data_IF_756059013790
#
_entry.id   IF_756059013790
#
_cell.length_a   1.000
_cell.length_b   1.000
_cell.length_c   1.000
_cell.angle_alpha   90.00
_cell.angle_beta   90.00
_cell.angle_gamma   90.00
#
_symmetry.space_group_name_H-M   'P 1'
#
loop_
_entity.id
_entity.type
_entity.pdbx_description
1 polymer ?
#
# COMPACT_ATOMS: atom_id res chain seq x y z
N UNK A 1 0.49 -47.81 13.22
CA UNK A 1 1.53 -46.60 12.97
C UNK A 1 0.70 -45.32 12.56
N UNK A 2 0.56 -44.41 14.06
CA UNK A 2 -0.18 -43.08 13.75
C UNK A 2 0.73 -42.05 13.57
N UNK A 3 1.04 -41.35 13.03
CA UNK A 3 1.92 -40.38 12.68
C UNK A 3 1.98 -39.07 13.73
N UNK A 4 2.98 -38.91 14.51
CA UNK A 4 3.29 -37.98 15.25
C UNK A 4 3.73 -36.92 14.39
N UNK A 5 2.58 -35.70 14.50
CA UNK A 5 2.55 -34.42 14.24
C UNK A 5 2.72 -33.46 15.08
N UNK A 6 4.22 -33.25 15.51
CA UNK A 6 4.64 -32.14 16.53
C UNK A 6 3.92 -30.86 15.89
N UNK A 7 2.69 -30.61 16.20
CA UNK A 7 2.31 -29.04 16.26
C UNK A 7 2.08 -28.62 17.25
N UNK A 8 3.20 -28.23 18.06
CA UNK A 8 3.53 -26.95 18.55
C UNK A 8 3.83 -25.86 17.60
N UNK A 9 2.59 -25.38 16.91
CA UNK A 9 2.61 -23.76 16.06
C UNK A 9 2.84 -23.20 17.61
N UNK A 10 4.42 -22.42 17.00
CA UNK A 10 4.59 -21.23 18.32
C UNK A 10 3.34 -20.14 17.87
N UNK A 11 2.40 -19.72 19.37
CA UNK A 11 1.67 -19.29 18.92
C UNK A 11 2.29 -17.61 18.72
N UNK A 12 2.86 -17.37 18.65
CA UNK A 12 3.25 -16.01 17.83
C UNK A 12 4.46 -15.93 16.80
N UNK A 13 4.58 -14.90 15.69
CA UNK A 13 5.35 -14.59 14.55
C UNK A 13 6.04 -13.27 14.88
N UNK A 14 7.14 -13.12 14.42
CA UNK A 14 7.85 -11.57 15.18
C UNK A 14 7.61 -11.06 13.36
N UNK A 15 6.90 -9.31 13.50
CA UNK A 15 6.96 -8.42 12.37
C UNK A 15 7.85 -7.33 12.66
N UNK A 16 8.12 -6.94 11.44
CA UNK A 16 9.23 -5.70 11.64
C UNK A 16 8.59 -4.97 10.24
N UNK A 17 8.20 -4.06 10.53
CA UNK A 17 7.67 -3.05 9.40
C UNK A 17 8.73 -1.99 9.22
N UNK A 18 9.32 -1.61 7.78
CA UNK A 18 10.51 -0.71 7.24
C UNK A 18 9.39 0.23 6.94
N UNK A 19 10.34 2.02 6.94
CA UNK A 19 10.16 2.97 6.46
C UNK A 19 8.87 4.00 6.86
N UNK A 20 8.02 4.11 5.69
CA UNK A 20 6.75 4.93 5.73
C UNK A 20 5.39 3.54 5.92
N UNK A 21 5.86 2.47 6.13
CA UNK A 21 4.74 1.42 6.83
C UNK A 21 5.08 1.88 8.53
N UNK A 22 5.74 2.38 9.37
CA UNK A 22 5.42 2.69 10.75
C UNK A 22 4.76 3.98 10.71
N UNK A 23 4.24 4.77 9.84
CA UNK A 23 2.96 5.71 9.69
C UNK A 23 1.76 5.05 10.22
N UNK A 24 1.34 3.93 9.95
CA UNK A 24 0.06 3.70 10.13
C UNK A 24 0.17 2.31 11.54
N UNK A 25 1.28 2.25 12.28
CA UNK A 25 1.54 1.37 13.55
C UNK A 25 1.26 2.38 14.78
N UNK A 26 0.99 1.68 15.68
CA UNK A 26 0.60 2.84 17.40
C UNK A 26 2.42 2.58 17.16
N UNK A 27 2.82 3.82 18.27
CA UNK A 27 3.65 4.26 18.12
C UNK A 27 5.11 3.30 18.86
N UNK A 28 4.46 2.61 19.57
CA UNK A 28 4.95 1.37 20.68
C UNK A 28 5.65 0.49 19.78
N UNK A 29 4.79 0.42 18.70
CA UNK A 29 4.76 -1.08 17.48
C UNK A 29 6.44 -0.13 16.53
N UNK A 30 6.46 0.43 16.45
CA UNK A 30 7.48 1.59 15.30
C UNK A 30 8.49 1.33 15.22
N UNK A 31 9.56 1.04 14.10
CA UNK A 31 10.80 1.04 14.16
C UNK A 31 11.53 0.00 14.86
N UNK A 32 10.91 -1.05 15.58
CA UNK A 32 11.18 -2.33 16.11
C UNK A 32 10.53 -3.39 15.21
N UNK A 33 11.16 -4.34 15.84
CA UNK A 33 10.66 -5.79 15.90
C UNK A 33 9.80 -6.16 17.31
N UNK A 34 8.29 -6.86 16.49
CA UNK A 34 7.56 -7.04 17.68
C UNK A 34 6.46 -8.18 17.65
N UNK A 35 5.93 -8.93 18.60
CA UNK A 35 5.65 -10.20 18.59
C UNK A 35 3.91 -9.95 18.23
N UNK A 36 3.34 -10.81 16.72
CA UNK A 36 1.90 -10.96 16.92
C UNK A 36 1.48 -12.08 17.22
N UNK A 37 0.29 -12.32 17.77
CA UNK A 37 -0.71 -13.39 17.68
C UNK A 37 -0.78 -14.37 17.01
N UNK A 38 -0.53 -15.50 16.77
CA UNK A 38 -1.03 -16.42 15.94
C UNK A 38 -1.97 -17.46 16.41
N UNK A 39 -3.68 -16.88 16.61
CA UNK A 39 -4.11 -17.71 17.11
C UNK A 39 -5.33 -18.27 16.61
N UNK A 40 -5.45 -17.48 15.26
CA UNK A 40 -5.98 -19.34 13.81
C UNK A 40 -4.97 -18.55 12.79
N UNK A 41 -5.73 -19.80 11.80
CA UNK A 41 -5.32 -19.44 10.40
C UNK A 41 -5.32 -18.21 9.74
N UNK A 42 -4.45 -17.67 9.81
CA UNK A 42 -4.46 -16.30 8.66
C UNK A 42 -3.56 -15.89 7.99
N UNK A 43 -3.78 -15.24 6.66
CA UNK A 43 -2.52 -14.86 5.79
C UNK A 43 -2.29 -13.94 6.37
N UNK A 44 -0.90 -13.33 5.23
CA UNK A 44 -0.03 -12.49 6.14
C UNK A 44 -1.07 -11.25 5.45
N UNK A 45 -1.76 -10.85 4.84
CA UNK A 45 -2.03 -9.93 4.58
C UNK A 45 -3.47 -9.39 5.86
N UNK A 46 -4.25 -10.72 6.27
CA UNK A 46 -4.77 -10.12 7.56
C UNK A 46 -4.23 -9.64 8.87
N UNK A 47 -2.75 -10.54 8.61
CA UNK A 47 -1.69 -9.71 9.81
C UNK A 47 -1.44 -8.52 9.33
N UNK A 48 -0.98 -8.09 8.66
CA UNK A 48 -0.53 -6.94 8.01
C UNK A 48 -2.01 -5.68 8.46
N UNK A 49 -3.13 -5.93 7.91
CA UNK A 49 -3.94 -5.02 7.99
C UNK A 49 -4.54 -5.22 9.27
N UNK A 50 -4.51 -5.86 9.95
CA UNK A 50 -4.67 -5.98 11.56
C UNK A 50 -3.83 -5.14 12.59
N UNK A 51 -2.78 -4.87 12.36
CA UNK A 51 -1.93 -3.31 12.70
C UNK A 51 -2.19 -2.22 12.48
N UNK A 52 -3.37 -2.10 11.49
CA UNK A 52 -3.68 -1.03 10.38
C UNK A 52 -3.08 -0.61 9.48
N UNK A 53 -1.68 -1.06 9.12
CA UNK A 53 -1.58 -1.20 7.71
C UNK A 53 -2.10 -1.77 6.55
N UNK A 54 -2.33 -0.63 5.65
CA UNK A 54 -3.11 -1.32 4.19
C UNK A 54 -2.18 -1.81 3.55
N UNK A 55 -2.63 -3.13 2.68
CA UNK A 55 -2.08 -3.68 1.90
C UNK A 55 -1.33 -3.35 0.82
N UNK A 56 -2.36 -2.16 0.22
CA UNK A 56 -1.50 -1.32 -0.76
C UNK A 56 -0.46 -0.77 -0.46
N UNK A 57 -0.10 -0.29 0.40
CA UNK A 57 1.60 0.34 1.05
C UNK A 57 1.99 -0.90 1.08
N UNK A 58 2.05 -1.97 0.78
CA UNK A 58 2.82 -2.92 0.97
C UNK A 58 3.93 -3.35 -0.52
N UNK A 59 4.78 -4.01 -0.76
CA UNK A 59 5.54 -4.21 -2.25
C UNK A 59 5.93 -5.24 -2.21
N UNK A 60 7.35 -5.80 -0.73
CA UNK A 60 7.77 -6.82 -0.29
C UNK A 60 7.23 -7.71 0.79
N UNK A 61 7.00 -8.85 0.73
CA UNK A 61 7.02 -9.30 2.39
C UNK A 61 7.88 -10.45 2.36
N UNK A 62 8.99 -10.57 3.34
CA UNK A 62 9.55 -11.41 3.75
C UNK A 62 9.42 -12.58 4.99
N UNK A 63 9.22 -13.92 4.67
CA UNK A 63 8.69 -14.93 5.70
C UNK A 63 9.91 -15.57 5.53
N UNK A 64 10.35 -15.34 6.82
CA UNK A 64 12.04 -16.22 7.03
C UNK A 64 13.19 -16.21 5.74
N UNK A 65 12.84 -15.05 5.26
CA UNK A 65 14.28 -14.71 4.51
C UNK A 65 13.52 -14.61 2.84
N UNK A 66 12.49 -15.51 2.58
CA UNK A 66 12.07 -15.72 1.45
C UNK A 66 10.40 -14.63 0.86
N UNK A 67 10.71 -14.34 -0.01
CA UNK A 67 9.61 -13.43 -0.80
C UNK A 67 8.24 -14.76 -0.87
N UNK A 68 6.98 -13.81 -0.33
CA UNK A 68 5.64 -14.28 -0.48
C UNK A 68 4.76 -13.68 -0.89
N UNK A 69 3.51 -14.03 -1.34
CA UNK A 69 2.22 -13.35 -1.84
C UNK A 69 1.88 -13.65 -0.41
N UNK A 70 0.88 -12.79 -0.36
CA UNK A 70 -0.42 -12.00 0.71
C UNK A 70 -1.54 -13.12 0.75
N UNK A 71 -1.73 -14.57 0.05
CA UNK A 71 -2.18 -15.65 0.57
C UNK A 71 -1.23 -16.29 1.36
N UNK A 72 0.08 -16.35 1.60
CA UNK A 72 0.77 -17.15 2.33
C UNK A 72 0.23 -16.83 3.75
N UNK A 73 0.09 -18.36 4.07
CA UNK A 73 -0.47 -18.68 5.73
C UNK A 73 0.45 -18.71 7.02
N UNK A 74 0.02 -17.82 7.87
CA UNK A 74 0.90 -17.89 9.11
C UNK A 74 1.30 -19.18 9.66
N UNK A 75 2.01 -19.69 10.66
CA UNK A 75 2.13 -21.15 11.19
C UNK A 75 2.36 -20.75 12.66
N UNK A 76 3.01 -19.54 12.75
CA UNK A 76 3.52 -19.47 13.74
C UNK A 76 5.10 -20.09 14.35
N UNK A 77 5.77 -18.71 14.70
CA UNK A 77 7.22 -19.16 15.07
C UNK A 77 7.97 -18.02 13.81
N UNK A 78 7.40 -17.65 12.73
CA UNK A 78 8.40 -17.93 11.67
C UNK A 78 8.91 -15.51 11.97
N UNK A 79 9.59 -15.20 11.20
CA UNK A 79 10.32 -13.93 11.11
C UNK A 79 9.71 -13.17 10.00
N UNK A 80 8.66 -11.92 9.89
CA UNK A 80 7.77 -11.32 9.19
C UNK A 80 8.86 -9.97 8.63
N UNK A 81 9.27 -9.98 7.58
CA UNK A 81 9.73 -8.54 7.13
C UNK A 81 8.80 -7.69 6.27
N UNK A 82 8.32 -6.83 6.28
CA UNK A 82 7.17 -5.76 5.57
C UNK A 82 8.30 -4.56 5.02
N UNK A 83 8.14 -4.28 3.62
CA UNK A 83 8.36 -3.79 3.30
C UNK A 83 7.28 -2.67 1.93
N UNK A 84 7.69 -1.00 2.74
CA UNK A 84 6.76 -0.31 1.87
C UNK A 84 7.01 -0.79 0.39
N UNK A 85 6.15 -0.13 -0.68
CA UNK A 85 6.32 0.42 -1.97
C UNK A 85 8.00 0.85 -2.04
N UNK A 86 9.04 0.43 -2.50
CA UNK A 86 10.09 1.36 -2.50
C UNK A 86 9.72 1.16 -4.67
N UNK A 87 9.60 2.45 -4.88
CA UNK A 87 10.26 2.80 -5.89
C UNK A 87 11.52 2.86 -6.59
N UNK A 88 12.22 2.99 -5.63
CA UNK A 88 13.41 3.57 -5.81
C UNK A 88 14.67 2.50 -5.61
N UNK A 89 14.22 1.50 -5.44
CA UNK A 89 15.00 0.00 -5.92
C UNK A 89 14.34 -0.82 -7.03
N UNK A 90 15.56 -1.17 -7.60
CA UNK A 90 14.86 -1.97 -8.79
C UNK A 90 15.25 -3.68 -8.19
N UNK A 91 14.38 -3.88 -7.12
CA UNK A 91 13.81 -5.25 -6.89
C UNK A 91 13.38 -6.58 -7.97
N UNK A 92 13.14 -6.12 -9.32
CA UNK A 92 13.01 -7.09 -10.75
C UNK A 92 13.12 -8.60 -10.02
N UNK A 93 14.35 -8.66 -9.70
CA UNK A 93 14.40 -9.99 -9.33
C UNK A 93 14.05 -11.01 -8.27
N UNK A 94 13.45 -9.86 -6.65
CA UNK A 94 12.95 -10.70 -6.09
C UNK A 94 11.06 -10.32 -5.80
N UNK A 95 10.28 -11.14 -6.65
CA UNK A 95 8.93 -11.04 -6.79
C UNK A 95 8.79 -9.67 -6.43
N UNK A 96 7.99 -8.49 -7.25
CA UNK A 96 7.27 -7.86 -7.11
C UNK A 96 5.02 -8.38 -6.66
N UNK A 97 4.98 -7.76 -5.40
CA UNK A 97 3.72 -8.38 -4.82
C UNK A 97 2.66 -7.15 -5.96
N UNK A 98 3.41 -6.42 -6.92
CA UNK A 98 2.17 -5.26 -7.49
C UNK A 98 2.27 -5.86 -9.22
N UNK A 99 1.75 -5.61 -9.86
CA UNK A 99 1.59 -6.12 -11.43
C UNK A 99 2.52 -4.90 -12.03
N UNK A 100 3.17 -5.24 -12.97
CA UNK A 100 4.96 -4.45 -13.11
C UNK A 100 3.54 -2.24 -13.02
N UNK A 101 5.26 -1.76 -13.09
CA UNK A 101 4.85 -0.16 -13.02
C UNK A 101 4.02 -0.18 -14.34
N UNK A 102 3.05 0.63 -14.31
CA UNK A 102 2.33 1.27 -15.40
C UNK A 102 3.25 2.74 -16.30
N UNK A 103 3.32 2.03 -17.84
CA UNK A 103 3.76 3.13 -18.18
C UNK A 103 2.74 4.64 -18.50
N UNK A 104 1.55 4.59 -17.75
CA UNK A 104 0.27 5.91 -17.47
C UNK A 104 0.10 5.46 -16.43
N UNK A 105 0.86 6.50 -15.44
CA UNK A 105 0.09 6.62 -14.28
C UNK A 105 -1.31 7.74 -13.87
N UNK A 106 -2.33 7.25 -13.89
CA UNK A 106 -3.94 7.96 -13.75
C UNK A 106 -4.60 7.53 -12.20
N UNK A 107 -4.77 8.81 -11.89
CA UNK A 107 -5.55 8.90 -10.63
C UNK A 107 -6.87 9.03 -10.30
N UNK A 108 -7.41 8.42 -9.16
CA UNK A 108 -8.91 9.26 -8.73
C UNK A 108 -8.33 9.63 -7.24
N UNK A 109 -8.82 10.68 -7.00
CA UNK A 109 -8.47 11.54 -5.65
C UNK A 109 -9.87 11.93 -4.99
N UNK A 110 -9.51 11.71 -3.81
CA UNK A 110 -10.67 11.79 -2.74
C UNK A 110 -10.91 13.51 -2.37
N UNK A 111 -12.36 13.25 -1.64
CA UNK A 111 -12.90 15.01 -1.98
C UNK A 111 -11.59 16.21 -1.63
N UNK A 112 -11.12 14.87 -0.42
CA UNK A 112 -10.24 16.82 0.87
C UNK A 112 -9.06 16.90 -0.18
N UNK A 113 -8.44 16.47 -1.76
CA UNK A 113 -7.58 16.46 -2.31
C UNK A 113 -7.48 16.88 -3.65
N UNK A 114 -8.39 17.95 -3.65
CA UNK A 114 -9.10 18.86 -4.75
C UNK A 114 -7.94 19.60 -5.40
N UNK A 115 -7.30 20.41 -4.14
CA UNK A 115 -6.12 20.97 -4.68
C UNK A 115 -4.82 20.26 -5.30
N UNK A 116 -4.62 19.17 -4.45
CA UNK A 116 -3.80 17.55 -5.29
C UNK A 116 -3.75 17.53 -6.93
N UNK A 117 -5.09 17.72 -6.83
CA UNK A 117 -5.85 17.37 -8.36
C UNK A 117 -5.94 17.87 -9.45
N UNK A 118 -5.99 19.27 -8.83
CA UNK A 118 -5.38 20.44 -9.70
C UNK A 118 -4.02 20.89 -10.15
N UNK A 119 -3.16 20.05 -9.06
CA UNK A 119 -1.85 20.55 -9.59
C UNK A 119 -1.06 19.22 -10.19
N UNK A 120 -1.87 18.27 -10.21
CA UNK A 120 -1.79 17.30 -10.69
C UNK A 120 -1.80 17.20 -12.85
N UNK A 121 -3.43 17.59 -12.77
CA UNK A 121 -3.77 18.16 -14.07
C UNK A 121 -2.89 18.97 -14.71
N UNK A 122 -2.62 19.97 -13.87
CA UNK A 122 -0.94 20.93 -14.26
C UNK A 122 0.17 20.61 -14.70
N UNK A 123 0.27 19.17 -13.81
CA UNK A 123 1.74 18.13 -14.70
C UNK A 123 1.49 17.77 -15.79
N UNK A 124 -0.17 17.85 -16.34
CA UNK A 124 -0.60 16.68 -17.21
C UNK A 124 -0.74 15.12 -17.17
N UNK A 125 -0.91 15.38 -15.57
CA UNK A 125 -1.25 13.48 -15.42
C UNK A 125 -3.11 13.44 -15.00
N UNK A 126 -3.33 12.21 -15.69
CA UNK A 126 -4.81 11.75 -15.29
C UNK A 126 -5.60 11.90 -14.30
N UNK A 127 -5.93 12.79 -13.83
CA UNK A 127 -6.63 13.19 -12.43
C UNK A 127 -7.90 13.29 -11.97
N UNK A 128 -8.83 12.14 -12.17
CA UNK A 128 -10.57 12.48 -11.42
C UNK A 128 -10.21 12.92 -10.00
N UNK A 129 -11.32 13.43 -10.10
CA UNK A 129 -11.74 14.35 -8.43
C UNK A 129 -12.86 15.30 -9.09
N UNK A 130 -14.13 14.81 -8.05
CA UNK A 130 -15.29 15.37 -7.79
C UNK A 130 -15.34 15.51 -6.10
N UNK A 131 -16.28 16.92 -5.78
CA UNK A 131 -16.67 17.30 -4.58
C UNK A 131 -17.48 16.43 -3.44
N UNK A 132 -18.03 15.46 -4.71
CA UNK A 132 -19.65 14.45 -3.95
C UNK A 132 -19.28 13.19 -4.19
N UNK A 133 -18.00 12.59 -4.47
CA UNK A 133 -17.66 11.23 -4.93
C UNK A 133 -17.64 10.61 -3.95
N UNK A 134 -18.45 9.73 -3.43
CA UNK A 134 -18.94 8.44 -2.02
C UNK A 134 -17.12 7.23 -2.07
N UNK A 135 -17.20 6.82 -1.39
CA UNK A 135 -15.49 5.65 -1.27
C UNK A 135 -15.93 4.64 -1.99
N UNK A 136 -17.52 4.30 -2.46
CA UNK A 136 -17.54 3.66 -2.89
C UNK A 136 -17.49 3.64 -4.48
N UNK A 137 -17.61 4.83 -4.95
CA UNK A 137 -17.31 5.58 -6.55
C UNK A 137 -16.21 5.40 -6.60
N UNK A 138 -15.55 5.79 -5.67
CA UNK A 138 -13.69 6.31 -5.80
C UNK A 138 -13.14 4.82 -6.01
N UNK A 139 -13.46 3.97 -5.23
CA UNK A 139 -13.31 2.44 -5.30
C UNK A 139 -13.67 2.01 -6.96
N UNK A 140 -15.11 2.09 -7.45
CA UNK A 140 -15.59 1.56 -8.86
C UNK A 140 -14.84 2.25 -9.66
N UNK A 141 -14.97 3.60 -9.63
CA UNK A 141 -13.56 4.09 -11.00
C UNK A 141 -12.17 3.93 -10.74
N UNK A 142 -11.60 3.53 -9.48
CA UNK A 142 -10.06 2.50 -9.32
C UNK A 142 -10.26 1.25 -10.66
N UNK A 143 -11.25 0.64 -9.84
CA UNK A 143 -11.07 -0.82 -10.45
C UNK A 143 -11.39 -0.52 -12.24
N UNK A 144 -12.72 0.30 -12.64
CA UNK A 144 -13.09 -0.11 -13.73
C UNK A 144 -12.00 0.34 -14.82
N UNK A 145 -11.69 1.79 -14.55
CA UNK A 145 -10.15 3.00 -15.25
C UNK A 145 -9.17 2.09 -14.80
N UNK A 146 -8.82 1.07 -13.54
CA UNK A 146 -7.41 1.19 -13.72
C UNK A 146 -6.39 2.29 -13.17
N UNK A 147 -7.16 3.07 -11.92
CA UNK A 147 -6.24 4.47 -11.43
C UNK A 147 -6.26 3.95 -10.00
N UNK A 148 -4.94 5.10 -9.71
CA UNK A 148 -4.61 4.95 -8.07
C UNK A 148 -4.98 5.45 -7.52
N UNK A 149 -5.58 5.10 -6.15
CA UNK A 149 -6.39 5.92 -5.53
C UNK A 149 -5.48 6.76 -4.57
N UNK A 150 -5.64 7.97 -4.51
CA UNK A 150 -5.40 8.92 -3.76
C UNK A 150 -6.23 9.38 -2.36
N UNK A 151 -5.71 8.95 -1.34
CA UNK A 151 -6.34 9.08 0.15
C UNK A 151 -5.81 9.51 1.32
N UNK A 152 -6.50 10.21 2.05
CA UNK A 152 -5.65 10.29 3.60
C UNK A 152 -6.90 9.40 4.07
N UNK A 153 -7.88 9.16 3.92
CA UNK A 153 -8.48 7.81 4.47
C UNK A 153 -7.98 6.46 4.28
N UNK A 154 -7.33 5.46 5.59
CA UNK A 154 -7.27 4.47 5.02
C UNK A 154 -8.58 3.06 5.16
N UNK A 155 -9.76 3.91 5.58
CA UNK A 155 -10.58 2.69 5.26
C UNK A 155 -11.09 2.30 3.94
N UNK A 156 -10.98 3.52 3.29
CA UNK A 156 -10.46 2.88 1.64
C UNK A 156 -9.85 2.13 1.07
N UNK A 157 -8.51 2.54 1.52
CA UNK A 157 -7.33 1.63 0.89
C UNK A 157 -7.46 0.45 1.44
N UNK A 158 -8.02 0.21 2.38
CA UNK A 158 -7.97 -1.40 3.30
C UNK A 158 -9.50 -2.43 2.11
N UNK A 159 -10.31 -1.60 1.61
CA UNK A 159 -11.56 -2.42 0.96
C UNK A 159 -10.80 -3.24 -0.35
N UNK A 160 -11.42 -4.76 0.31
CA UNK A 160 -10.38 -5.57 -0.68
C UNK A 160 -10.57 -5.31 -1.97
N UNK A 161 -11.47 -4.80 -3.00
CA UNK A 161 -11.47 -4.67 -3.73
C UNK A 161 -10.46 -3.54 -4.71
N UNK A 162 -9.97 -2.65 -3.91
CA UNK A 162 -8.83 -1.70 -4.11
C UNK A 162 -7.38 -2.69 -4.54
N UNK A 163 -7.49 -2.25 -5.81
CA UNK A 163 -5.81 -3.04 -6.15
C UNK A 163 -5.00 -1.83 -6.14
N UNK A 164 -4.99 -0.91 -5.71
CA UNK A 164 -3.41 0.07 -5.93
C UNK A 164 -4.28 1.74 -5.27
N UNK A 165 -3.60 2.24 -4.46
CA UNK A 165 -3.71 3.50 -3.71
C UNK A 165 -2.58 3.59 -3.14
N UNK A 166 -2.65 4.81 -2.41
CA UNK A 166 -1.65 5.72 -1.85
C UNK A 166 -1.91 6.84 -1.20
N UNK A 167 -1.44 6.42 0.01
CA UNK A 167 -2.21 7.61 1.49
C UNK A 167 -1.25 8.42 1.56
N UNK A 168 -2.20 9.80 1.41
CA UNK A 168 -1.33 10.81 1.25
C UNK A 168 -0.98 11.70 2.78
N UNK A 169 0.43 11.20 2.77
CA UNK A 169 0.27 11.84 3.84
C UNK A 169 0.87 13.32 4.64
N UNK A 170 1.49 14.34 3.40
CA UNK A 170 1.63 15.54 3.68
C UNK A 170 -0.32 16.00 3.80
N UNK A 171 0.08 17.25 4.75
CA UNK A 171 -1.35 18.42 4.90
C UNK A 171 -1.05 19.34 3.58
N UNK A 172 -0.30 20.09 3.24
CA UNK A 172 0.16 21.52 2.30
C UNK A 172 -0.20 20.38 0.79
N UNK A 173 -0.88 21.31 0.40
CA UNK A 173 -1.30 20.95 -1.48
C UNK A 173 0.24 20.88 -2.14
N UNK A 174 1.33 21.71 -1.80
CA UNK A 174 2.22 21.53 -2.44
C UNK A 174 3.09 20.69 -2.27
N UNK A 175 3.11 20.23 -0.76
CA UNK A 175 4.18 19.53 -0.11
C UNK A 175 3.48 17.53 -0.79
N UNK A 176 2.08 17.70 -0.91
CA UNK A 176 1.07 16.06 -1.13
C UNK A 176 1.58 16.23 -2.61
N UNK A 177 1.52 17.50 -3.32
CA UNK A 177 2.46 17.02 -4.95
C UNK A 177 3.59 16.76 -4.83
N UNK A 178 4.63 17.47 -4.28
CA UNK A 178 6.13 16.85 -4.37
C UNK A 178 5.86 15.67 -3.78
N UNK A 179 5.18 14.72 -2.47
CA UNK A 179 4.98 13.37 -2.07
C UNK A 179 4.71 12.45 -3.68
N UNK A 180 3.70 12.80 -3.75
CA UNK A 180 3.15 11.59 -5.17
C UNK A 180 4.04 11.60 -6.57
N UNK A 181 4.97 13.18 -6.59
CA UNK A 181 5.23 12.91 -7.66
C UNK A 181 6.86 12.05 -7.54
N UNK A 182 7.23 12.25 -6.06
CA UNK A 182 8.26 11.54 -6.07
C UNK A 182 7.75 10.08 -5.62
N UNK A 183 6.96 9.42 -5.22
CA UNK A 183 5.90 8.24 -4.77
C UNK A 183 5.84 7.20 -6.21
N UNK A 184 5.73 8.61 -6.95
CA UNK A 184 5.17 7.51 -8.53
C UNK A 184 6.22 7.79 -9.75
N UNK A 185 7.62 8.46 -9.33
CA UNK A 185 8.47 8.89 -10.28
C UNK A 185 8.19 10.01 -11.41
N UNK A 186 7.16 10.53 -11.07
CA UNK A 186 6.03 11.71 -12.26
C UNK A 186 6.82 12.27 -12.73
N UNK A 187 8.04 12.87 -12.10
CA UNK A 187 9.56 13.48 -12.81
C UNK A 187 9.93 13.76 -14.39
N UNK A 188 9.65 11.88 -14.59
CA UNK A 188 10.18 11.69 -15.56
C UNK A 188 8.93 12.07 -17.39
N UNK A 189 8.10 11.49 -16.37
CA UNK A 189 6.60 11.90 -17.27
C UNK A 189 5.86 13.02 -17.39
N UNK A 190 6.42 14.55 -17.02
CA UNK A 190 5.33 15.78 -16.90
C UNK A 190 5.71 15.99 -17.98
N UNK A 191 4.12 16.68 -18.27
CA UNK A 191 3.53 17.22 -19.85
C UNK A 191 2.48 18.42 -19.14
N UNK A 192 3.52 19.39 -18.73
CA UNK A 192 2.46 20.53 -18.25
C UNK A 192 1.89 21.18 -18.99
N UNK A 193 0.52 21.44 -18.71
CA UNK A 193 -0.15 22.27 -19.14
C UNK A 193 -1.25 21.06 -20.27
N UNK A 194 -1.01 20.31 -20.46
CA UNK A 194 -1.56 19.37 -21.19
C UNK A 194 -2.83 18.88 -21.24
N UNK A 195 -3.42 18.97 -19.88
CA UNK A 195 -4.77 18.46 -19.60
C UNK A 195 -5.48 19.55 -18.48
N UNK A 196 -5.50 20.95 -18.86
CA UNK A 196 -6.58 22.28 -18.52
C UNK A 196 -7.27 21.88 -19.05
N UNK A 197 -8.24 21.82 -18.30
CA UNK A 197 -10.11 22.11 -17.94
C UNK A 197 -10.43 22.27 -16.93
#
# INVERSE_FOLDING_TARGET
>A
MTPHIDLQAKAFAEFRFYEELNDFLAAELRKRAFQMRIDRVRSVKDAIESVGVPHTEVDLVLVDGASVAFEHVLRGGERVAVYPVFERLDIAPVVHLRPSPLRETRFVLDTHLGKLARHLRLAGFDSLWENDYGDEEIVALSVAQKRVILTRDKGILKRRAVLRGYFVREIESERQFCEVARAFQLERSLKPFSRCR
#
